data_IF_012253855870
#
_entry.id   IF_012253855870
#
_cell.length_a   1.000
_cell.length_b   1.000
_cell.length_c   1.000
_cell.angle_alpha   90.00
_cell.angle_beta   90.00
_cell.angle_gamma   90.00
#
_symmetry.space_group_name_H-M   'P 1'
#
loop_
_entity.id
_entity.type
_entity.pdbx_description
1 polymer ?
#
# COMPACT_ATOMS: atom_id res chain seq x y z
N UNK A 1 7.22 -6.42 24.90
CA UNK A 1 5.83 -5.66 24.29
C UNK A 1 6.73 -5.29 22.34
N UNK A 2 6.23 -6.58 21.59
CA UNK A 2 6.28 -7.01 20.02
C UNK A 2 5.84 -5.00 19.69
N UNK A 3 7.15 -4.87 18.84
CA UNK A 3 7.06 -3.66 18.47
C UNK A 3 5.90 -3.00 17.49
N UNK A 4 5.17 -1.34 17.87
CA UNK A 4 4.87 -0.72 17.10
C UNK A 4 5.80 -0.47 15.53
N UNK A 5 5.59 -1.70 15.25
CA UNK A 5 6.49 -1.75 13.71
C UNK A 5 4.88 -1.53 12.68
N UNK A 6 4.50 -0.26 12.56
CA UNK A 6 3.22 0.33 11.74
C UNK A 6 3.09 -0.79 10.52
N UNK A 7 1.97 -1.56 10.50
CA UNK A 7 1.65 -2.66 9.96
C UNK A 7 1.34 -1.40 8.57
N UNK A 8 1.72 -2.10 7.52
CA UNK A 8 1.39 -1.21 5.72
C UNK A 8 0.05 -1.76 5.87
N UNK A 9 -0.58 -2.23 6.57
CA UNK A 9 -2.38 -2.09 6.20
C UNK A 9 -2.67 -1.25 6.91
N UNK A 10 -2.48 -0.83 8.34
CA UNK A 10 -3.05 0.25 8.81
C UNK A 10 -2.70 1.28 8.30
N UNK A 11 -1.08 1.62 8.27
CA UNK A 11 -0.76 3.09 7.15
C UNK A 11 -1.28 2.96 6.45
N UNK A 12 -1.94 1.85 5.45
CA UNK A 12 -2.98 2.29 4.04
C UNK A 12 -4.11 2.20 4.45
N UNK A 13 -4.94 1.97 5.31
CA UNK A 13 -6.15 1.87 5.29
C UNK A 13 -6.36 3.96 6.09
N UNK A 14 -5.68 3.64 6.91
CA UNK A 14 -5.68 4.93 7.69
C UNK A 14 -5.66 6.28 6.42
N UNK A 15 -4.36 6.42 5.48
CA UNK A 15 -4.53 7.09 4.50
C UNK A 15 -5.66 6.93 3.38
N UNK A 16 -6.42 6.19 3.27
CA UNK A 16 -7.69 5.80 2.44
C UNK A 16 -8.67 6.27 3.23
N UNK A 17 -8.53 6.39 4.12
CA UNK A 17 -9.53 6.88 5.13
C UNK A 17 -9.47 8.56 5.46
N UNK A 18 -8.64 9.03 4.80
CA UNK A 18 -8.59 10.20 5.27
C UNK A 18 -8.06 10.57 6.15
N UNK A 19 -7.58 10.17 7.65
CA UNK A 19 -6.95 10.02 8.51
C UNK A 19 -5.46 10.86 8.55
N UNK A 20 -4.92 10.52 7.45
CA UNK A 20 -3.49 10.93 7.70
C UNK A 20 -3.62 11.53 6.26
N UNK A 21 -2.12 11.95 6.02
CA UNK A 21 -2.03 12.71 4.75
C UNK A 21 -0.94 11.10 4.24
N UNK A 22 -0.99 11.23 2.79
CA UNK A 22 -0.25 10.50 1.75
C UNK A 22 0.90 10.80 2.17
N UNK A 23 2.13 10.25 2.57
CA UNK A 23 3.41 10.71 2.76
C UNK A 23 4.59 9.19 2.33
N UNK A 24 5.40 9.56 2.63
CA UNK A 24 7.12 8.19 2.09
C UNK A 24 6.68 7.79 2.94
N UNK A 25 6.02 7.72 4.14
CA UNK A 25 5.55 6.14 5.03
C UNK A 25 4.81 5.45 4.46
N UNK A 26 3.44 6.08 3.98
CA UNK A 26 2.26 5.82 2.53
C UNK A 26 3.16 4.75 2.32
N UNK A 27 3.78 5.59 1.44
CA UNK A 27 4.83 4.66 -0.22
C UNK A 27 5.51 3.77 0.17
N UNK A 28 6.25 3.77 0.82
CA UNK A 28 7.18 2.63 1.49
C UNK A 28 6.23 1.22 1.83
N UNK A 29 4.37 1.57 2.97
CA UNK A 29 3.64 0.45 3.38
C UNK A 29 3.18 0.30 2.21
N UNK A 30 3.12 0.90 1.08
CA UNK A 30 2.48 0.30 -0.60
C UNK A 30 3.25 -0.51 -0.87
N UNK A 31 4.67 -0.23 -1.31
CA UNK A 31 5.88 -1.10 -1.56
C UNK A 31 5.89 -2.85 -0.86
N UNK A 32 5.67 -2.12 -0.10
CA UNK A 32 5.77 -3.97 1.00
C UNK A 32 4.31 -4.00 0.69
N UNK A 33 3.80 -4.15 0.67
CA UNK A 33 2.46 -4.69 0.24
C UNK A 33 1.99 -5.10 -1.40
N UNK A 34 2.51 -4.62 -2.03
CA UNK A 34 2.46 -4.65 -3.57
C UNK A 34 3.21 -6.09 -3.29
N UNK A 35 4.97 -6.08 -2.90
CA UNK A 35 5.88 -7.43 -2.92
C UNK A 35 5.11 -8.59 -2.14
N UNK A 36 4.11 -8.07 -0.98
CA UNK A 36 3.62 -9.40 -0.50
C UNK A 36 2.62 -9.86 -1.36
N UNK A 37 1.88 -9.14 -2.27
CA UNK A 37 0.99 -9.54 -3.18
C UNK A 37 1.41 -10.07 -4.29
N UNK A 38 2.57 -9.66 -4.85
CA UNK A 38 2.84 -10.55 -6.07
C UNK A 38 3.65 -11.78 -5.18
N UNK A 39 4.46 -12.01 -4.19
CA UNK A 39 4.54 -12.99 -3.73
C UNK A 39 3.32 -14.21 -3.66
N UNK A 40 2.39 -13.53 -3.49
CA UNK A 40 0.74 -14.72 -2.76
C UNK A 40 0.47 -15.11 -4.15
N UNK A 41 0.31 -14.05 -5.28
CA UNK A 41 0.33 -14.59 -6.46
C UNK A 41 0.95 -16.01 -7.15
N UNK A 42 2.13 -15.50 -6.97
CA UNK A 42 3.42 -16.44 -7.63
C UNK A 42 3.19 -18.02 -6.38
N UNK A 43 2.39 -17.73 -5.06
CA UNK A 43 2.23 -19.25 -4.18
C UNK A 43 0.67 -20.35 -5.15
N UNK A 44 0.13 -19.21 -5.29
CA UNK A 44 -1.14 -20.37 -5.70
C UNK A 44 -1.42 -19.52 -7.12
N UNK A 45 -2.04 -19.96 -8.42
CA UNK A 45 -3.07 -19.46 -9.28
C UNK A 45 -4.41 -18.79 -8.97
N UNK A 46 -4.79 -19.51 -7.36
CA UNK A 46 -5.74 -18.87 -6.74
C UNK A 46 -6.05 -17.44 -6.20
N UNK A 47 -5.04 -16.86 -6.27
CA UNK A 47 -4.28 -15.49 -5.97
C UNK A 47 -4.26 -14.61 -7.14
N UNK A 48 -4.29 -15.47 -8.74
CA UNK A 48 -4.11 -14.36 -9.67
C UNK A 48 -4.89 -13.32 -9.52
N UNK A 49 -6.06 -13.53 -9.31
CA UNK A 49 -7.31 -12.59 -9.70
C UNK A 49 -7.50 -11.52 -7.99
N UNK A 50 -6.38 -11.63 -7.53
CA UNK A 50 -6.67 -10.48 -6.04
C UNK A 50 -5.51 -9.71 -6.38
N UNK A 51 -6.37 -8.13 -6.33
CA UNK A 51 -5.59 -7.29 -6.44
C UNK A 51 -6.01 -6.02 -5.72
N UNK A 52 -5.30 -4.91 -5.64
CA UNK A 52 -5.77 -3.85 -5.07
C UNK A 52 -6.84 -3.23 -5.20
N UNK A 53 -7.54 -2.10 -3.90
CA UNK A 53 -8.78 -1.56 -4.74
C UNK A 53 -8.22 -0.23 -5.47
N UNK A 54 -9.47 0.30 -6.66
CA UNK A 54 -9.33 1.36 -7.19
C UNK A 54 -8.24 2.77 -6.54
N UNK A 55 -8.95 2.73 -5.52
CA UNK A 55 -8.36 3.86 -4.50
C UNK A 55 -6.64 3.95 -4.14
N UNK A 56 -6.66 2.15 -3.89
CA UNK A 56 -5.57 2.35 -3.63
C UNK A 56 -3.89 2.84 -5.35
N UNK A 57 -5.22 2.50 -6.06
CA UNK A 57 -4.70 2.89 -7.84
C UNK A 57 -4.41 4.43 -7.83
N UNK A 58 -5.20 5.24 -6.97
CA UNK A 58 -5.48 6.56 -6.86
C UNK A 58 -4.10 7.14 -5.94
N UNK A 59 -4.37 6.12 -4.90
CA UNK A 59 -3.18 6.90 -4.22
C UNK A 59 -1.30 6.61 -4.69
N UNK A 60 -1.59 5.83 -5.43
CA UNK A 60 0.02 5.73 -6.47
C UNK A 60 -0.08 6.64 -7.61
N UNK A 61 -1.01 6.59 -8.07
CA UNK A 61 -0.63 8.16 -8.69
C UNK A 61 -0.53 9.51 -8.31
N UNK A 62 -1.14 9.73 -7.02
CA UNK A 62 -0.62 10.57 -5.96
C UNK A 62 0.70 10.76 -5.97
N UNK A 63 1.56 9.83 -5.76
CA UNK A 63 3.09 10.00 -5.48
C UNK A 63 3.56 10.42 -7.03
N UNK A 64 3.45 10.39 -7.76
CA UNK A 64 3.53 10.64 -9.35
C UNK A 64 3.71 12.74 -9.30
N UNK A 65 2.38 12.65 -8.92
CA UNK A 65 2.41 14.49 -8.63
C UNK A 65 3.09 15.18 -7.51
N UNK A 66 3.67 14.15 -6.52
CA UNK A 66 4.63 15.13 -5.52
C UNK A 66 5.68 14.93 -6.14
N UNK A 67 6.27 13.96 -7.02
CA UNK A 67 7.62 14.07 -7.12
C UNK A 67 8.23 14.96 -8.48
N UNK A 68 6.84 15.94 -8.89
CA UNK A 68 7.66 16.74 -9.47
C UNK A 68 7.11 18.37 -8.95
N UNK A 69 8.27 18.44 -7.85
CA UNK A 69 8.16 19.93 -7.17
C UNK A 69 9.69 20.77 -7.12
#
# INVERSE_FOLDING_TARGET
MIGTDSNPCHIVAETLAGNRRADERTFAALDILDEKLERLRKLDSAFQAVAFSPDVGKLRKSRKAVAVG
#
